data_IF_162004242242
#
_entry.id   IF_162004242242
#
_cell.length_a   1.000
_cell.length_b   1.000
_cell.length_c   1.000
_cell.angle_alpha   90.00
_cell.angle_beta   90.00
_cell.angle_gamma   90.00
#
_symmetry.space_group_name_H-M   'P 1'
#
loop_
_entity.id
_entity.type
_entity.pdbx_description
1 polymer ?
#
# COMPACT_ATOMS: atom_id res chain seq x y z
N UNK A 1 -10.07 1.53 -10.29
CA UNK A 1 -8.38 1.23 -9.84
C UNK A 1 -8.34 -0.06 -9.10
N UNK A 2 -7.28 -0.76 -8.85
CA UNK A 2 -7.08 -2.01 -8.67
C UNK A 2 -5.65 -2.38 -8.14
N UNK A 3 -5.86 -2.64 -7.12
CA UNK A 3 -4.78 -3.03 -6.25
C UNK A 3 -4.57 -4.76 -6.14
N UNK A 4 -3.24 -5.86 -6.49
CA UNK A 4 -2.90 -6.57 -6.52
C UNK A 4 -2.29 -6.80 -5.63
N UNK A 5 -1.89 -7.90 -4.78
CA UNK A 5 -0.35 -8.51 -3.80
C UNK A 5 -0.17 -10.15 -3.84
N UNK A 6 0.99 -10.34 -3.68
CA UNK A 6 1.37 -11.41 -3.77
C UNK A 6 2.50 -11.14 -2.32
N UNK A 7 2.66 -12.23 -1.02
CA UNK A 7 3.53 -12.40 -0.26
C UNK A 7 4.84 -13.41 -0.82
N UNK A 8 5.87 -12.70 -0.11
CA UNK A 8 6.88 -13.99 -0.30
C UNK A 8 7.77 -13.35 0.82
N UNK A 9 8.36 -14.85 1.47
CA UNK A 9 8.89 -14.75 2.30
C UNK A 9 10.80 -14.73 1.74
N UNK A 10 11.87 -14.14 2.41
CA UNK A 10 13.27 -14.33 1.91
C UNK A 10 14.03 -15.56 3.15
N UNK A 11 15.35 -15.57 2.73
CA UNK A 11 15.87 -16.75 3.56
C UNK A 11 16.14 -16.44 4.82
N UNK A 12 16.24 -15.41 5.28
CA UNK A 12 16.19 -14.80 6.82
C UNK A 12 15.10 -14.81 7.42
N UNK A 13 13.44 -15.26 6.69
CA UNK A 13 11.91 -14.78 7.33
C UNK A 13 12.00 -13.53 6.87
N UNK A 14 12.11 -12.62 6.25
CA UNK A 14 12.08 -11.53 5.92
C UNK A 14 10.84 -11.06 4.84
N UNK A 15 9.96 -10.90 5.42
CA UNK A 15 8.45 -11.25 4.62
C UNK A 15 8.22 -9.50 3.14
N UNK A 16 8.05 -9.93 2.24
CA UNK A 16 8.25 -9.30 1.01
C UNK A 16 6.64 -8.87 0.29
N UNK A 17 5.97 -7.88 0.26
CA UNK A 17 4.97 -8.01 -0.57
C UNK A 17 5.42 -6.85 -2.02
N UNK A 18 4.71 -8.19 -3.12
CA UNK A 18 4.77 -7.51 -4.48
C UNK A 18 3.35 -6.88 -4.85
N UNK A 19 3.09 -6.06 -5.12
CA UNK A 19 1.80 -5.37 -5.20
C UNK A 19 2.15 -5.07 -6.91
N UNK A 20 0.61 -4.87 -7.47
CA UNK A 20 0.69 -4.56 -8.96
C UNK A 20 -0.21 -3.49 -8.73
N UNK A 21 -0.54 -2.34 -9.75
CA UNK A 21 -1.52 -1.59 -9.68
C UNK A 21 -1.82 -1.03 -11.11
N UNK A 22 -2.98 -0.52 -11.41
CA UNK A 22 -3.24 0.07 -12.49
C UNK A 22 -3.05 1.95 -12.41
N UNK A 23 -2.85 2.17 -11.28
CA UNK A 23 -2.16 3.59 -11.08
C UNK A 23 -1.27 4.58 -12.00
N UNK A 24 -0.49 5.30 -11.95
CA UNK A 24 -0.06 5.85 -12.93
C UNK A 24 1.73 5.90 -12.28
N UNK A 25 2.62 5.50 -13.08
CA UNK A 25 3.93 5.32 -12.78
C UNK A 25 4.60 6.49 -12.29
N UNK A 26 5.70 6.75 -11.24
CA UNK A 26 5.43 7.32 -10.24
C UNK A 26 4.52 7.32 -8.50
N UNK A 27 3.42 7.02 -8.93
CA UNK A 27 2.50 6.50 -7.71
C UNK A 27 3.55 6.13 -6.47
N UNK A 28 3.33 6.91 -5.31
CA UNK A 28 4.04 6.88 -4.12
C UNK A 28 3.08 6.02 -3.09
N UNK A 29 3.39 4.57 -2.62
CA UNK A 29 1.89 3.79 -1.97
C UNK A 29 3.01 3.57 -0.36
N UNK A 30 1.89 3.17 0.26
CA UNK A 30 2.30 2.53 1.90
C UNK A 30 2.25 1.14 1.83
N UNK A 31 2.85 0.33 2.18
CA UNK A 31 1.81 -0.91 2.54
C UNK A 31 2.35 -1.30 4.50
N UNK A 32 1.08 -1.39 4.97
CA UNK A 32 1.59 -1.39 6.08
C UNK A 32 0.70 -2.71 7.33
N UNK A 33 1.65 -3.24 8.22
CA UNK A 33 0.61 -3.98 8.77
C UNK A 33 0.32 -3.79 10.03
N UNK A 34 -0.48 -4.42 10.91
CA UNK A 34 -1.37 -3.79 12.07
C UNK A 34 -1.59 -5.42 12.49
N UNK A 35 -1.34 -5.43 14.21
CA UNK A 35 -1.67 -6.51 15.06
C UNK A 35 -3.12 -5.70 16.10
N UNK A 36 -3.35 -6.57 16.71
CA UNK A 36 -4.29 -6.71 17.64
C UNK A 36 -4.51 -4.96 18.27
N UNK A 37 -3.01 -5.46 19.08
CA UNK A 37 -2.58 -3.85 19.71
C UNK A 37 -2.23 -2.65 18.71
N UNK A 38 -2.54 -2.26 17.55
CA UNK A 38 -2.42 -1.70 16.58
C UNK A 38 -1.60 -1.64 15.59
N UNK A 39 -0.69 -0.33 15.06
CA UNK A 39 -0.05 -0.58 13.87
C UNK A 39 1.39 -1.34 14.78
N UNK A 40 2.25 -2.07 13.62
CA UNK A 40 3.17 -3.15 13.93
C UNK A 40 4.56 -2.59 12.62
N UNK A 41 4.18 -2.69 11.20
CA UNK A 41 5.34 -1.42 10.55
C UNK A 41 4.54 -1.03 9.79
N UNK A 42 5.62 -0.46 8.47
CA UNK A 42 4.98 -0.01 7.69
C UNK A 42 6.34 -0.17 6.30
N UNK A 43 6.41 -0.01 5.31
CA UNK A 43 6.92 0.61 4.33
C UNK A 43 6.47 1.38 3.31
N UNK A 44 7.24 2.00 2.70
CA UNK A 44 6.88 2.38 1.44
C UNK A 44 7.22 2.64 -0.12
N UNK A 45 6.78 2.54 -1.35
CA UNK A 45 7.43 2.57 -2.38
C UNK A 45 6.88 3.10 -3.77
N UNK A 46 7.78 3.53 -4.98
CA UNK A 46 7.17 4.01 -5.97
C UNK A 46 6.99 2.94 -6.59
N UNK A 47 5.12 3.08 -7.29
CA UNK A 47 5.08 2.31 -8.64
C UNK A 47 5.58 2.48 -9.61
N UNK A 48 6.21 1.45 -10.90
CA UNK A 48 7.17 1.74 -12.00
C UNK A 48 6.52 0.26 -12.39
N UNK A 49 5.60 0.38 -13.43
CA UNK A 49 5.56 -0.48 -14.70
C UNK A 49 4.58 -1.26 -14.26
N UNK A 50 3.38 -0.52 -13.11
CA UNK A 50 2.07 -1.00 -12.95
C UNK A 50 3.03 -2.28 -11.47
N UNK A 51 4.29 -2.23 -11.42
CA UNK A 51 4.82 -2.62 -10.06
C UNK A 51 5.58 -1.99 -9.22
N UNK A 52 5.63 -2.69 -7.73
CA UNK A 52 5.75 -2.31 -6.32
C UNK A 52 6.14 -3.74 -5.41
N UNK A 53 7.48 -3.30 -4.71
CA UNK A 53 7.69 -3.95 -3.92
C UNK A 53 8.04 -3.42 -2.33
N UNK A 54 7.61 -3.87 -1.35
CA UNK A 54 7.43 -3.36 0.32
C UNK A 54 8.35 -4.33 0.76
N UNK A 55 9.19 -3.74 1.60
CA UNK A 55 9.54 -4.53 2.41
C UNK A 55 11.51 -4.84 2.47
N UNK A 56 12.10 -6.11 2.60
CA UNK A 56 11.29 -6.66 3.42
C UNK A 56 10.68 -6.52 5.32
N UNK A 57 9.89 -7.03 5.48
CA UNK A 57 9.78 -6.66 7.08
C UNK A 57 9.38 -7.98 8.24
N UNK A 58 10.11 -7.27 9.20
CA UNK A 58 10.54 -8.56 10.09
C UNK A 58 10.38 -7.69 11.83
N UNK A 59 10.00 -8.36 12.49
CA UNK A 59 10.46 -8.36 13.99
C UNK A 59 11.78 -7.51 14.74
N UNK A 60 12.54 -7.31 14.15
CA UNK A 60 13.85 -6.31 14.42
C UNK A 60 14.73 -7.44 14.34
N UNK A 61 14.47 -7.55 12.52
CA UNK A 61 15.39 -9.16 12.31
C UNK A 61 14.91 -10.67 12.91
N UNK A 62 13.46 -10.85 13.33
CA UNK A 62 12.66 -12.00 13.78
C UNK A 62 12.21 -12.04 12.90
N UNK A 63 12.05 -13.33 12.42
CA UNK A 63 10.41 -13.60 10.94
C UNK A 63 8.95 -12.97 11.69
N UNK A 64 8.34 -13.12 10.95
CA UNK A 64 7.11 -13.01 11.59
C UNK A 64 6.29 -13.95 11.52
N UNK A 65 5.56 -14.21 12.20
CA UNK A 65 4.54 -15.43 12.26
C UNK A 65 2.87 -14.94 12.47
N UNK A 66 1.82 -15.24 12.14
CA UNK A 66 0.87 -15.48 12.29
C UNK A 66 -0.18 -14.75 11.55
N UNK A 67 -1.45 -13.93 12.37
CA UNK A 67 -2.09 -13.09 10.89
C UNK A 67 -2.28 -11.77 11.41
N UNK A 68 -2.00 -11.16 10.34
CA UNK A 68 -1.76 -9.36 10.54
C UNK A 68 -3.01 -8.82 9.83
N UNK A 69 -3.25 -7.91 10.34
CA UNK A 69 -3.85 -7.03 9.23
C UNK A 69 -3.28 -6.62 8.06
N UNK A 70 -3.29 -6.24 6.92
CA UNK A 70 -2.64 -5.76 5.89
C UNK A 70 -3.34 -4.52 5.05
N UNK A 71 -2.91 -3.52 4.89
CA UNK A 71 -3.25 -2.26 4.30
C UNK A 71 -2.07 -1.86 3.46
N UNK A 72 -2.54 -1.71 2.22
CA UNK A 72 -1.84 -1.24 0.83
C UNK A 72 -2.58 0.13 0.09
N UNK A 73 -2.18 1.55 0.47
CA UNK A 73 -2.74 2.15 0.31
C UNK A 73 -2.23 3.66 -0.39
N UNK A 74 -2.70 4.42 -1.30
CA UNK A 74 -2.38 5.16 -2.16
C UNK A 74 -2.70 6.50 -0.93
N UNK A 75 -2.00 7.58 -0.54
CA UNK A 75 -2.47 8.24 -0.05
C UNK A 75 -3.22 9.18 -0.26
N UNK A 76 -3.80 10.42 0.30
CA UNK A 76 -4.60 11.28 0.08
C UNK A 76 -3.82 12.35 -1.36
N UNK A 77 -4.86 12.33 -2.91
CA UNK A 77 -4.12 12.80 -4.04
C UNK A 77 -3.39 13.26 -3.90
N UNK A 78 -3.56 14.95 -2.89
CA UNK A 78 -2.65 15.58 -3.37
C UNK A 78 -1.22 15.58 -2.62
N UNK A 79 -0.97 14.65 -1.83
CA UNK A 79 0.09 14.59 -1.49
C UNK A 79 0.96 13.56 -2.36
N UNK A 80 0.39 12.74 -4.05
CA UNK A 80 1.00 12.51 -4.59
C UNK A 80 2.02 13.81 -5.74
N UNK A 81 3.24 12.59 -6.19
CA UNK A 81 3.90 13.52 -6.98
C UNK A 81 3.17 14.54 -8.27
N UNK A 82 3.53 15.36 -8.43
CA UNK A 82 2.91 16.71 -9.46
C UNK A 82 2.36 15.88 -10.77
N UNK A 83 3.57 14.91 -11.63
CA UNK A 83 2.92 14.00 -12.63
C UNK A 83 2.01 12.74 -12.53
N UNK A 84 2.02 12.62 -11.38
CA UNK A 84 0.50 11.80 -10.94
C UNK A 84 -0.74 12.23 -10.79
N UNK A 85 -0.31 13.42 -9.81
CA UNK A 85 -1.42 14.34 -9.70
C UNK A 85 -1.98 15.05 -10.71
N UNK A 86 -1.42 15.05 -12.19
CA UNK A 86 -1.71 15.41 -13.92
C UNK A 86 -2.57 14.75 -14.24
N UNK A 87 -2.75 12.94 -13.49
CA UNK A 87 -2.85 11.60 -14.37
C UNK A 87 -4.52 11.35 -13.26
N UNK A 88 -4.46 11.55 -11.96
CA UNK A 88 -5.29 11.44 -10.79
C UNK A 88 -5.92 12.64 -10.21
N UNK A 89 -5.66 13.71 -10.98
CA UNK A 89 -6.25 15.01 -10.18
C UNK A 89 -5.97 15.70 -8.82
N UNK A 90 -5.93 16.96 -8.62
CA UNK A 90 -5.09 17.04 -7.46
C UNK A 90 -5.64 17.10 -6.07
N UNK A 91 -7.06 16.32 -6.14
CA UNK A 91 -7.63 16.03 -5.26
C UNK A 91 -8.39 14.68 -5.26
N UNK A 92 -7.94 13.89 -6.37
CA UNK A 92 -7.58 13.17 -6.76
C UNK A 92 -9.78 12.49 -7.67
N UNK A 93 -10.04 13.71 -7.95
CA UNK A 93 -11.41 13.48 -8.62
C UNK A 93 -11.37 12.58 -9.68
N UNK A 94 -10.47 12.17 -10.75
CA UNK A 94 -10.12 10.87 -11.28
C UNK A 94 -10.17 9.66 -10.80
N UNK A 95 -9.78 9.56 -9.46
CA UNK A 95 -10.03 7.99 -9.04
C UNK A 95 -11.15 7.42 -8.91
N UNK A 96 -11.38 6.06 -9.04
CA UNK A 96 -12.77 5.77 -9.26
C UNK A 96 -12.54 3.85 -8.96
N UNK A 97 -13.43 3.80 -8.82
CA UNK A 97 -13.48 1.87 -8.10
C UNK A 97 -13.88 1.64 -7.13
N UNK A 98 -13.64 0.41 -5.82
CA UNK A 98 -14.21 0.07 -5.06
C UNK A 98 -13.40 0.00 -3.89
N UNK A 99 -11.75 0.38 -4.20
CA UNK A 99 -10.55 0.96 -3.11
C UNK A 99 -10.83 1.95 -2.88
N UNK A 100 -11.66 2.88 -3.84
CA UNK A 100 -11.71 4.53 -3.66
C UNK A 100 -12.71 4.98 -2.39
N UNK A 101 -11.82 5.81 -1.46
CA UNK A 101 -13.08 6.39 -0.42
C UNK A 101 -12.23 7.93 -0.63
N UNK A 102 -12.74 9.03 0.02
CA UNK A 102 -12.69 10.02 0.30
C UNK A 102 -12.61 10.10 2.07
N UNK A 103 -11.34 11.18 2.00
CA UNK A 103 -10.99 11.94 3.12
C UNK A 103 -11.77 12.31 3.57
N UNK A 104 -13.00 12.53 5.02
CA UNK A 104 -13.66 13.55 5.44
C UNK A 104 -13.50 14.45 5.96
N UNK A 105 -12.18 14.92 6.50
CA UNK A 105 -11.87 16.44 6.84
C UNK A 105 -11.12 17.12 5.50
N UNK A 106 -10.07 16.33 4.42
CA UNK A 106 -9.79 17.25 3.25
C UNK A 106 -10.98 17.17 2.12
N UNK A 107 -11.76 15.98 2.29
CA UNK A 107 -12.78 15.93 0.72
C UNK A 107 -11.95 14.99 -0.33
N UNK A 108 -10.61 14.84 -0.25
CA UNK A 108 -9.39 14.21 -1.44
C UNK A 108 -9.97 12.63 -1.16
N UNK A 109 -9.60 12.73 -2.66
CA UNK A 109 -9.67 10.82 -2.40
C UNK A 109 -8.55 10.07 -2.38
N UNK A 110 -8.61 8.93 -1.84
CA UNK A 110 -7.36 8.07 -1.24
C UNK A 110 -8.12 6.76 -1.68
N UNK A 111 -7.12 5.78 -2.17
CA UNK A 111 -7.37 4.48 -2.20
C UNK A 111 -6.53 3.48 -1.36
N UNK A 112 -7.30 2.57 -0.74
CA UNK A 112 -6.57 0.99 0.25
C UNK A 112 -7.14 0.07 -0.14
N UNK A 113 -6.23 -0.96 -0.17
CA UNK A 113 -6.88 -2.98 -0.06
C UNK A 113 -6.35 -3.14 1.23
N UNK A 114 -7.72 -3.48 2.20
CA UNK A 114 -7.03 -3.85 3.16
C UNK A 114 -7.48 -5.50 3.10
N UNK A 115 -6.91 -6.12 3.64
CA UNK A 115 -6.90 -7.68 3.74
C UNK A 115 -6.37 -8.16 5.37
N UNK A 116 -6.55 -9.41 5.84
CA UNK A 116 -5.89 -10.33 6.69
C UNK A 116 -5.20 -11.12 6.23
N UNK A 117 -4.32 -11.35 6.59
CA UNK A 117 -3.07 -12.23 5.81
C UNK A 117 -2.17 -13.05 6.63
N UNK A 118 -2.69 -14.44 6.66
CA UNK A 118 -1.57 -15.18 7.60
C UNK A 118 -0.06 -15.62 6.94
N UNK A 119 0.77 -15.37 7.85
CA UNK A 119 2.53 -15.70 7.58
C UNK A 119 3.29 -16.85 8.61
N UNK A 120 3.49 -17.53 8.14
CA UNK A 120 3.78 -19.41 8.42
C UNK A 120 5.06 -19.06 8.40
#
# INVERSE_FOLDING_TARGET
MAIAYALSSDSSGGVTIDATSNLPDGSELNASFFVEDGFFAQDEGVLNDGRISFGPFSNKGTPLHGSYDLSITLPIARNQPGPVQACIGDAGQNLSGTLVSIDEISGDKFASLDAVVVID
#
